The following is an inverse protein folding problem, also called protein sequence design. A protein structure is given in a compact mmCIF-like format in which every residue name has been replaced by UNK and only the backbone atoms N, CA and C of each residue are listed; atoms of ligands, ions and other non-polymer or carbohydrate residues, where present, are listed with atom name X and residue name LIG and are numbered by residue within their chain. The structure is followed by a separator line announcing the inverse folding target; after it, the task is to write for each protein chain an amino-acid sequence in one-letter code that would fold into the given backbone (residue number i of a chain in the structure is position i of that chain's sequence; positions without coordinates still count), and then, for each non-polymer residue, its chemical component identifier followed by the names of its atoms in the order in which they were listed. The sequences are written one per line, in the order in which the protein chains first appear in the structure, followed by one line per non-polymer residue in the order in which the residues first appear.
data_IF_263763890041
#
_entry.id   IF_263763890041
#
_cell.length_a   1.000
_cell.length_b   1.000
_cell.length_c   1.000
_cell.angle_alpha   90.00
_cell.angle_beta   90.00
_cell.angle_gamma   90.00
#
_symmetry.space_group_name_H-M   'P 1'
#
loop_
_entity.id
_entity.type
_entity.pdbx_description
1 polymer ?
#
# COMPACT_ATOMS: atom_id res chain seq x y z
N UNK A 1 -3.61 6.61 -10.88
CA UNK A 1 -4.22 7.77 -10.00
C UNK A 1 -4.15 9.02 -10.89
N UNK A 2 -2.88 9.40 -10.78
CA UNK A 2 -2.85 10.55 -11.42
C UNK A 2 -3.68 11.15 -12.77
N UNK A 3 -3.46 10.26 -13.99
CA UNK A 3 -4.54 9.87 -14.89
C UNK A 3 -5.92 10.42 -14.42
N UNK A 4 -6.66 9.87 -13.45
CA UNK A 4 -8.08 9.85 -13.09
C UNK A 4 -8.52 11.05 -12.83
N UNK A 5 -7.19 12.15 -11.81
CA UNK A 5 -7.93 13.16 -11.42
C UNK A 5 -8.02 14.44 -11.90
N UNK A 6 -6.99 13.89 -13.24
CA UNK A 6 -6.73 14.91 -14.51
C UNK A 6 -8.14 14.98 -15.76
N UNK A 7 -8.28 13.87 -15.90
CA UNK A 7 -8.81 13.51 -17.38
C UNK A 7 -10.33 12.72 -17.29
N UNK A 8 -10.44 11.96 -15.99
CA UNK A 8 -11.14 11.09 -15.63
C UNK A 8 -12.43 11.13 -14.63
N UNK A 9 -13.14 12.19 -14.29
CA UNK A 9 -13.62 12.21 -13.32
C UNK A 9 -14.71 11.29 -13.74
N UNK A 10 -15.51 10.65 -14.80
CA UNK A 10 -16.09 9.82 -14.79
C UNK A 10 -15.40 8.13 -14.56
N UNK A 11 -14.43 8.07 -14.73
CA UNK A 11 -13.55 6.62 -14.69
C UNK A 11 -13.02 6.36 -12.67
N UNK A 12 -13.53 7.75 -12.25
CA UNK A 12 -13.15 7.77 -10.45
C UNK A 12 -14.79 6.90 -9.71
N UNK A 13 -15.25 6.52 -9.96
CA UNK A 13 -16.44 5.93 -9.55
C UNK A 13 -16.43 4.35 -10.23
N UNK A 14 -15.40 3.91 -11.21
CA UNK A 14 -15.51 2.63 -11.35
C UNK A 14 -14.02 2.48 -10.69
N UNK A 15 -13.24 3.00 -10.56
CA UNK A 15 -12.23 3.04 -9.50
C UNK A 15 -12.46 2.50 -7.70
N UNK A 16 -13.19 4.19 -7.71
CA UNK A 16 -13.86 3.47 -6.14
C UNK A 16 -14.40 1.99 -6.02
N UNK A 17 -15.14 1.80 -6.77
CA UNK A 17 -15.69 0.87 -7.15
C UNK A 17 -14.89 -0.75 -7.07
N UNK A 18 -13.46 -0.68 -7.78
CA UNK A 18 -12.64 -1.91 -7.79
C UNK A 18 -11.97 -1.74 -6.28
N UNK A 19 -11.74 -0.71 -5.77
CA UNK A 19 -10.89 -0.52 -4.68
C UNK A 19 -11.67 -0.81 -3.35
N UNK A 20 -13.21 -1.21 -3.82
CA UNK A 20 -13.81 -1.45 -2.68
C UNK A 20 -13.92 -3.14 -2.55
N UNK A 21 -14.04 -3.44 -3.68
CA UNK A 21 -14.15 -4.77 -4.27
C UNK A 21 -13.89 -5.77 -3.17
N UNK A 22 -12.43 -5.48 -2.77
CA UNK A 22 -11.48 -6.52 -2.41
C UNK A 22 -12.25 -6.45 -0.82
N UNK A 23 -13.24 -5.43 -0.08
CA UNK A 23 -13.71 -5.33 1.03
C UNK A 23 -14.87 -6.22 1.34
N UNK A 24 -15.98 -6.29 0.23
CA UNK A 24 -16.99 -7.00 0.19
C UNK A 24 -16.99 -8.18 0.35
N UNK A 25 -15.36 -8.85 -0.78
CA UNK A 25 -15.42 -10.04 -0.95
C UNK A 25 -14.85 -10.81 0.02
N UNK A 26 -15.22 -11.87 1.05
CA UNK A 26 -14.44 -12.22 2.06
C UNK A 26 -12.77 -12.77 1.80
N UNK A 27 -12.27 -12.57 2.50
CA UNK A 27 -10.57 -13.03 2.63
C UNK A 27 -10.42 -14.39 1.74
N UNK A 28 -10.80 -15.11 2.44
CA UNK A 28 -10.54 -16.74 1.97
C UNK A 28 -11.40 -17.03 0.80
N UNK A 29 -12.49 -16.40 0.59
CA UNK A 29 -13.30 -16.30 -1.17
C UNK A 29 -12.06 -15.82 -1.85
N UNK A 30 -11.40 -14.79 -1.62
CA UNK A 30 -10.37 -14.26 -2.66
C UNK A 30 -9.68 -14.71 -2.73
N UNK A 31 -8.84 -15.36 -1.82
CA UNK A 31 -8.00 -16.38 -2.04
C UNK A 31 -8.00 -17.69 -2.71
N UNK A 32 -9.10 -18.50 -2.38
CA UNK A 32 -9.67 -19.83 -3.19
C UNK A 32 -9.87 -19.17 -4.32
N UNK A 33 -10.93 -17.86 -4.83
CA UNK A 33 -11.01 -18.05 -5.83
C UNK A 33 -9.46 -17.38 -6.90
N UNK A 34 -8.90 -16.94 -6.12
CA UNK A 34 -7.69 -16.38 -6.71
C UNK A 34 -6.97 -17.92 -7.59
N UNK A 35 -6.69 -18.70 -6.87
CA UNK A 35 -5.91 -19.74 -6.71
C UNK A 35 -6.64 -20.95 -7.92
N UNK A 36 -8.01 -20.98 -7.59
CA UNK A 36 -9.00 -21.51 -8.41
C UNK A 36 -8.66 -20.92 -9.86
N UNK A 37 -8.71 -19.74 -10.39
CA UNK A 37 -8.63 -19.22 -11.57
C UNK A 37 -7.38 -18.71 -11.87
N UNK A 38 -6.75 -19.27 -11.34
CA UNK A 38 -4.83 -19.03 -12.08
C UNK A 38 -4.42 -20.24 -12.08
N UNK A 39 -3.95 -20.33 -13.09
CA UNK A 39 -3.06 -21.53 -13.11
C UNK A 39 -2.19 -21.06 -13.99
N UNK A 40 -1.06 -20.54 -13.23
CA UNK A 40 0.62 -20.26 -13.58
C UNK A 40 1.46 -20.63 -13.48
N UNK A 41 2.93 -20.04 -13.94
CA UNK A 41 4.17 -21.24 -13.83
C UNK A 41 4.81 -21.08 -12.02
N UNK A 42 5.12 -22.55 -12.11
CA UNK A 42 5.59 -23.03 -10.75
C UNK A 42 6.18 -22.21 -10.17
N UNK A 43 7.15 -21.23 -10.13
CA UNK A 43 8.03 -20.12 -9.40
C UNK A 43 7.13 -19.23 -9.10
N UNK A 44 5.81 -19.61 -9.27
CA UNK A 44 4.39 -18.24 -8.62
C UNK A 44 3.44 -19.06 -8.21
N UNK A 45 2.71 -19.82 -8.89
CA UNK A 45 1.85 -20.68 -8.13
C UNK A 45 2.56 -21.88 -7.02
N UNK A 46 2.00 -21.85 -5.89
CA UNK A 46 2.98 -22.84 -4.90
C UNK A 46 3.99 -22.24 -4.05
N UNK A 47 3.86 -21.38 -5.09
CA UNK A 47 5.60 -20.50 -4.28
C UNK A 47 4.72 -19.31 -2.94
N UNK A 48 5.83 -19.04 -2.17
CA UNK A 48 5.59 -17.86 -1.26
C UNK A 48 5.77 -16.82 -2.03
N UNK A 49 5.90 -16.68 -3.28
CA UNK A 49 5.51 -15.24 -4.84
C UNK A 49 4.26 -15.48 -4.65
N UNK A 50 3.45 -16.34 -4.52
CA UNK A 50 2.08 -16.24 -5.08
C UNK A 50 1.06 -15.29 -3.93
N UNK A 51 1.62 -14.91 -2.89
CA UNK A 51 1.31 -13.82 -1.37
C UNK A 51 1.50 -12.54 -1.77
N UNK A 52 2.90 -12.40 -2.88
CA UNK A 52 2.86 -10.79 -3.20
C UNK A 52 1.02 -10.50 -4.34
N UNK A 53 1.17 -11.52 -4.76
CA UNK A 53 -0.11 -11.26 -5.43
C UNK A 53 -1.43 -10.72 -4.99
N UNK A 54 -1.54 -11.79 -3.97
CA UNK A 54 -2.58 -11.44 -2.96
C UNK A 54 -2.63 -10.39 -1.88
N UNK A 55 -1.88 -9.71 -1.33
CA UNK A 55 -1.67 -9.12 -0.50
C UNK A 55 -1.23 -7.44 -1.65
N UNK A 56 -1.16 -7.38 -3.12
CA UNK A 56 -0.97 -6.56 -4.29
C UNK A 56 -2.93 -6.11 -3.97
N UNK A 57 -3.88 -6.91 -4.19
CA UNK A 57 -5.12 -7.27 -4.09
C UNK A 57 -5.64 -6.43 -3.15
N UNK A 58 -5.10 -6.89 -1.86
CA UNK A 58 -5.25 -6.51 -0.40
C UNK A 58 -5.31 -5.22 -0.35
N UNK A 59 -4.25 -4.63 -0.93
CA UNK A 59 -2.92 -3.30 -0.56
C UNK A 59 -3.22 -2.64 -1.78
N UNK A 60 -4.43 -2.75 -2.57
CA UNK A 60 -4.84 -1.65 -3.16
C UNK A 60 -5.87 -0.88 -2.95
N UNK A 61 -6.63 -1.02 -2.60
CA UNK A 61 -7.36 -0.28 -1.85
C UNK A 61 -6.90 1.25 -1.35
N UNK A 62 -6.51 0.83 0.29
CA UNK A 62 -5.39 1.59 1.21
C UNK A 62 -4.73 2.47 0.42
N UNK A 63 -3.80 1.88 -0.71
CA UNK A 63 -2.79 2.44 -1.59
C UNK A 63 -3.41 3.66 -2.60
N UNK A 64 -4.53 3.08 -3.18
CA UNK A 64 -5.41 4.07 -4.10
C UNK A 64 -5.70 4.96 -3.00
N UNK A 65 -6.18 5.09 -2.15
CA UNK A 65 -7.05 6.13 -1.09
C UNK A 65 -5.76 7.11 -0.91
N UNK A 66 -4.98 6.42 -0.03
CA UNK A 66 -4.23 7.49 0.21
C UNK A 66 -3.14 7.97 -0.95
N UNK A 67 -2.95 7.74 -2.01
CA UNK A 67 -2.35 8.12 -3.10
C UNK A 67 -3.70 9.43 -3.95
N UNK A 68 -4.55 8.90 -3.57
CA UNK A 68 -6.09 9.87 -4.22
C UNK A 68 -6.07 10.99 -3.09
N UNK A 69 -6.11 10.95 -1.67
CA UNK A 69 -5.82 11.94 -0.93
C UNK A 69 -4.42 12.96 -0.90
N UNK A 70 -3.55 12.43 -1.21
CA UNK A 70 -2.39 12.93 -1.04
C UNK A 70 -1.86 13.81 -2.32
N UNK A 71 -2.48 13.49 -3.75
CA UNK A 71 -2.56 14.25 -5.03
C UNK A 71 -3.65 15.51 -4.67
N UNK A 72 -4.78 15.19 -4.45
CA UNK A 72 -5.73 16.17 -4.00
C UNK A 72 -5.57 17.20 -3.11
N UNK A 73 -4.50 17.06 -1.72
CA UNK A 73 -3.71 17.88 -0.97
C UNK A 73 -2.83 18.87 -1.68
N UNK A 74 -2.50 18.31 -3.05
CA UNK A 74 -1.48 19.02 -3.55
C UNK A 74 -1.83 19.93 -4.85
N UNK A 75 -3.16 20.04 -5.25
CA UNK A 75 -3.23 20.41 -6.21
C UNK A 75 -3.20 20.51 -7.65
N UNK A 76 -2.69 18.88 -7.63
CA UNK A 76 -1.91 18.64 -8.72
C UNK A 76 -2.56 18.91 -9.89
N UNK A 77 -3.52 19.62 -10.48
CA UNK A 77 -3.85 19.71 -11.63
C UNK A 77 -3.43 21.15 -11.93
N UNK A 78 -3.53 22.19 -11.14
CA UNK A 78 -2.68 23.50 -10.91
C UNK A 78 -1.10 23.18 -11.49
N UNK A 79 -0.56 22.34 -10.59
CA UNK A 79 1.12 21.88 -10.64
C UNK A 79 1.16 21.54 -11.75
N UNK A 80 0.40 20.46 -12.55
CA UNK A 80 0.41 19.87 -14.18
C UNK A 80 0.17 21.72 -14.63
N UNK A 81 -0.68 22.21 -14.81
CA UNK A 81 -0.88 23.49 -15.76
C UNK A 81 0.08 24.35 -15.71
N UNK A 82 0.32 24.49 -14.42
CA UNK A 82 1.83 25.25 -14.61
C UNK A 82 3.21 25.13 -14.82
N UNK A 83 2.94 23.70 -14.79
CA UNK A 83 4.79 22.74 -15.31
C UNK A 83 4.44 22.70 -16.59
N UNK A 84 3.49 22.42 -17.41
CA UNK A 84 3.07 22.54 -18.85
C UNK A 84 3.43 23.83 -19.62
N UNK A 85 3.10 24.85 -18.67
CA UNK A 85 3.12 25.84 -19.73
C UNK A 85 4.35 26.63 -19.73
N UNK A 86 5.38 26.30 -18.29
CA UNK A 86 7.09 26.13 -18.76
C UNK A 86 7.62 25.12 -19.51
N UNK A 87 6.86 24.08 -20.10
CA UNK A 87 7.41 23.59 -21.09
C UNK A 87 7.68 22.68 -21.19
N UNK A 88 7.28 21.70 -19.60
CA UNK A 88 7.70 20.62 -19.13
C UNK A 88 6.85 19.22 -19.85
N UNK A 89 7.66 18.39 -20.70
CA UNK A 89 6.93 17.05 -21.28
C UNK A 89 6.86 16.01 -20.28
N UNK A 90 6.11 15.29 -20.33
CA UNK A 90 5.42 14.45 -19.41
C UNK A 90 6.30 13.50 -18.44
N UNK A 91 7.50 13.02 -19.12
CA UNK A 91 8.48 12.73 -18.07
C UNK A 91 9.26 13.67 -17.14
N UNK A 92 9.42 15.03 -17.47
CA UNK A 92 10.05 15.79 -16.56
C UNK A 92 8.74 16.10 -15.57
N UNK A 93 7.71 16.74 -15.83
CA UNK A 93 6.51 16.85 -14.75
C UNK A 93 6.28 15.72 -14.30
N UNK A 94 6.18 14.11 -14.54
CA UNK A 94 6.34 13.62 -12.93
C UNK A 94 7.20 13.30 -12.33
N UNK A 95 8.83 13.14 -13.01
CA UNK A 95 9.53 12.83 -12.35
C UNK A 95 10.15 14.07 -11.57
N UNK A 96 9.69 15.46 -12.21
CA UNK A 96 10.50 16.72 -11.09
C UNK A 96 9.57 17.01 -10.84
N UNK A 97 8.19 17.64 -11.09
CA UNK A 97 7.38 17.86 -9.98
C UNK A 97 6.04 17.07 -9.41
N UNK A 98 5.56 16.26 -9.82
CA UNK A 98 4.98 15.37 -9.33
C UNK A 98 5.33 14.21 -8.22
N UNK A 99 6.30 13.17 -8.49
CA UNK A 99 6.92 12.32 -7.76
C UNK A 99 7.72 13.03 -6.52
N UNK A 100 8.21 14.06 -6.66
CA UNK A 100 8.86 14.41 -5.63
C UNK A 100 7.87 15.57 -4.40
N UNK A 101 6.77 15.75 -4.50
CA UNK A 101 5.71 16.60 -4.10
C UNK A 101 5.44 15.06 -3.30
N UNK A 102 4.89 14.08 -3.95
CA UNK A 102 4.36 13.25 -3.57
C UNK A 102 5.09 12.15 -2.74
N UNK A 103 6.53 12.37 -2.43
CA UNK A 103 7.66 11.26 -1.24
C UNK A 103 6.55 11.05 -0.55
N UNK A 104 6.01 12.27 0.71
CA UNK A 104 5.31 12.17 1.84
C UNK A 104 4.02 11.53 1.79
N UNK A 105 3.29 11.56 0.86
CA UNK A 105 1.88 10.71 0.48
C UNK A 105 3.02 8.93 0.44
N UNK A 106 4.09 8.95 -0.60
CA UNK A 106 4.20 7.68 -0.91
C UNK A 106 4.75 6.55 0.07
N UNK A 107 5.53 7.05 1.28
CA UNK A 107 6.20 7.03 2.57
C UNK A 107 4.49 6.70 3.31
N UNK A 108 4.04 7.51 3.25
CA UNK A 108 2.82 7.38 4.16
C UNK A 108 2.20 6.17 3.43
N UNK A 109 1.69 5.96 2.63
CA UNK A 109 1.01 5.01 2.03
C UNK A 109 1.76 2.94 1.93
N UNK A 110 3.33 3.65 1.32
CA UNK A 110 4.04 2.89 1.66
C UNK A 110 4.21 1.74 3.07
N UNK A 111 3.99 2.58 4.19
CA UNK A 111 3.90 2.44 5.64
C UNK A 111 2.72 1.85 6.31
N UNK A 112 1.43 2.43 5.54
CA UNK A 112 0.36 1.78 5.99
C UNK A 112 0.09 0.73 5.06
N UNK A 113 0.69 0.52 3.93
CA UNK A 113 0.66 -1.24 3.52
C UNK A 113 1.25 -2.27 4.09
N UNK A 114 2.43 -1.51 4.53
CA UNK A 114 3.29 -2.45 5.60
C UNK A 114 2.92 -3.02 6.85
N UNK A 115 1.97 -2.19 7.86
CA UNK A 115 1.34 -2.28 8.55
C UNK A 115 0.44 -3.54 8.43
N UNK A 116 -0.33 -3.28 7.23
CA UNK A 116 -1.47 -3.90 6.73
C UNK A 116 -0.66 -5.42 6.90
N UNK A 117 0.48 -5.78 5.87
CA UNK A 117 0.54 -7.09 5.29
C UNK A 117 1.57 -7.61 6.32
N UNK A 118 2.11 -6.94 7.57
CA UNK A 118 2.56 -7.47 8.63
C UNK A 118 1.62 -7.98 9.45
N UNK A 119 0.52 -7.43 9.40
CA UNK A 119 -0.81 -8.03 10.26
C UNK A 119 -1.35 -8.97 9.82
N UNK A 120 -1.05 -9.15 8.47
CA UNK A 120 -2.03 -10.47 7.75
C UNK A 120 -1.67 -11.49 7.69
N UNK A 121 -2.95 -12.32 8.29
CA UNK A 121 -2.69 -13.89 8.76
C UNK A 121 -3.66 -14.69 7.70
N UNK A 122 -5.04 -14.25 7.53
CA UNK A 122 -5.93 -14.90 6.51
C UNK A 122 -5.16 -15.50 4.91
N UNK A 123 -4.55 -14.62 4.50
CA UNK A 123 -4.05 -14.88 3.35
C UNK A 123 -3.07 -15.76 3.25
N UNK A 124 -2.26 -15.85 4.27
CA UNK A 124 -0.91 -16.50 4.66
C UNK A 124 -1.37 -17.75 5.13
N UNK A 125 -2.38 -17.66 5.67
CA UNK A 125 -3.01 -19.54 6.07
C UNK A 125 -3.48 -20.08 5.74
N UNK A 126 -4.52 -19.36 4.68
CA UNK A 126 -5.45 -19.91 3.72
C UNK A 126 -4.59 -21.24 2.33
N UNK A 127 -3.56 -20.12 2.25
CA UNK A 127 -2.44 -20.50 1.45
C UNK A 127 -1.04 -21.47 1.91
N UNK A 128 -1.39 -21.75 2.97
CA UNK A 128 -0.12 -22.65 4.45
C UNK A 128 0.98 -22.35 3.77
N UNK A 129 1.25 -21.11 3.84
CA UNK A 129 2.86 -20.18 4.19
C UNK A 129 2.73 -20.05 5.58
N UNK A 130 4.07 -19.95 6.17
CA UNK A 130 4.48 -19.59 7.59
C UNK A 130 5.02 -18.35 7.13
N UNK A 131 4.03 -17.14 7.77
CA UNK A 131 3.90 -15.80 7.53
C UNK A 131 4.70 -15.38 9.40
N UNK A 132 5.30 -14.17 9.51
CA UNK A 132 5.17 -13.78 10.50
C UNK A 132 4.18 -14.09 11.32
N UNK A 133 2.77 -13.59 11.02
CA UNK A 133 1.63 -13.63 11.74
C UNK A 133 1.35 -15.00 11.63
N UNK A 134 0.94 -15.82 10.82
CA UNK A 134 0.86 -17.11 11.09
C UNK A 134 1.75 -17.73 12.12
N UNK A 135 3.17 -17.48 12.14
CA UNK A 135 3.79 -18.38 13.63
C UNK A 135 3.29 -17.49 14.35
N UNK A 136 3.07 -16.47 15.08
CA UNK A 136 2.81 -15.97 16.41
C UNK A 136 1.77 -16.87 16.72
N UNK A 137 0.21 -17.00 15.20
CA UNK A 137 -0.95 -17.66 16.40
C UNK A 137 -0.41 -19.46 16.19
N UNK A 138 0.12 -19.38 15.67
CA UNK A 138 0.65 -21.17 15.65
C UNK A 138 1.72 -21.55 17.26
N UNK A 139 2.48 -20.65 17.52
CA UNK A 139 2.85 -20.46 18.94
C UNK A 139 1.71 -20.27 20.33
N UNK A 140 0.76 -19.57 19.68
CA UNK A 140 -0.42 -18.97 20.40
C UNK A 140 -0.91 -20.41 21.00
N UNK A 141 -1.17 -21.03 20.29
CA UNK A 141 -2.19 -21.96 20.19
C UNK A 141 -1.32 -23.31 21.62
N UNK A 142 -0.12 -23.43 21.77
CA UNK A 142 0.67 -24.05 22.42
C UNK A 142 0.78 -23.44 23.91
N UNK A 143 1.11 -22.40 23.96
CA UNK A 143 1.80 -21.57 25.00
C UNK A 143 1.29 -19.88 24.84
N UNK A 144 0.21 -19.66 25.30
CA UNK A 144 -0.30 -18.07 25.64
C UNK A 144 0.57 -16.96 25.79
N UNK A 145 1.31 -17.40 27.06
CA UNK A 145 2.48 -16.57 27.52
C UNK A 145 3.56 -15.96 26.42
N UNK A 146 4.21 -17.20 26.10
CA UNK A 146 5.42 -17.65 24.69
C UNK A 146 4.91 -16.23 23.63
N UNK A 147 3.44 -17.02 22.99
CA UNK A 147 3.33 -15.61 22.14
C UNK A 147 2.56 -14.39 22.12
N UNK A 148 2.75 -13.99 23.46
CA UNK A 148 2.75 -12.62 24.37
C UNK A 148 3.51 -12.21 23.78
N UNK A 149 4.78 -12.58 24.63
CA UNK A 149 5.97 -12.20 24.44
C UNK A 149 6.95 -11.82 22.85
N UNK A 150 6.32 -13.16 22.12
CA UNK A 150 6.44 -12.67 20.53
C UNK A 150 6.09 -11.57 20.12
N UNK A 151 4.42 -11.46 19.75
CA UNK A 151 3.97 -10.25 20.00
C UNK A 151 4.03 -8.98 20.40
N UNK A 152 4.36 -9.05 21.81
CA UNK A 152 5.15 -7.44 22.28
C UNK A 152 6.34 -7.28 21.60
N UNK A 153 7.20 -8.55 21.10
CA UNK A 153 8.57 -7.93 20.59
C UNK A 153 8.58 -7.44 19.07
N UNK A 154 7.44 -8.05 18.25
CA UNK A 154 7.36 -7.57 17.01
C UNK A 154 6.60 -6.57 16.87
N UNK A 155 5.58 -5.93 17.66
CA UNK A 155 5.19 -4.55 18.30
C UNK A 155 6.31 -3.70 17.72
N UNK A 156 7.28 -3.48 18.89
CA UNK A 156 8.34 -2.99 19.50
C UNK A 156 9.17 -2.55 18.04
N UNK A 157 9.33 -3.90 17.50
CA UNK A 157 10.36 -3.68 16.32
C UNK A 157 9.88 -3.06 14.66
N UNK A 158 8.26 -3.45 15.02
CA UNK A 158 7.50 -2.68 13.58
C UNK A 158 7.83 -1.43 14.43
N UNK A 159 7.16 -1.36 15.32
CA UNK A 159 7.34 0.64 16.07
C UNK A 159 8.40 1.27 15.67
N UNK A 160 9.75 0.41 15.81
CA UNK A 160 10.82 1.52 15.33
C UNK A 160 11.04 0.92 13.86
N UNK A 161 10.79 0.34 13.25
CA UNK A 161 11.22 0.07 12.06
C UNK A 161 10.20 1.43 11.29
N UNK A 162 9.00 1.57 11.86
CA UNK A 162 8.18 2.99 11.67
C UNK A 162 8.81 4.00 11.77
N UNK A 163 9.21 4.20 13.24
CA UNK A 163 10.04 5.36 13.27
C UNK A 163 11.44 5.73 12.53
N UNK A 164 11.90 5.11 12.10
CA UNK A 164 12.80 4.87 11.28
C UNK A 164 12.57 5.57 10.12
N UNK A 165 11.61 5.27 9.70
CA UNK A 165 11.18 5.56 8.37
C UNK A 165 10.78 6.86 8.42
N UNK A 166 10.18 7.06 9.68
CA UNK A 166 9.12 8.54 9.06
C UNK A 166 10.94 9.43 9.88
N UNK A 167 11.52 9.12 10.58
CA UNK A 167 12.75 10.01 11.02
C UNK A 167 13.59 10.54 9.53
N UNK A 168 14.24 9.24 8.83
CA UNK A 168 14.28 9.46 7.20
C UNK A 168 13.79 10.14 6.33
N UNK A 169 12.08 10.19 6.53
CA UNK A 169 11.79 11.11 5.83
C UNK A 169 11.09 12.39 6.03
N UNK A 170 11.48 13.19 7.24
CA UNK A 170 11.49 14.34 7.26
C UNK A 170 11.79 15.09 6.81
N UNK A 171 12.95 15.24 5.48
CA UNK A 171 13.65 15.82 4.87
C UNK A 171 12.99 16.76 3.72
N UNK A 172 11.79 16.52 3.56
CA UNK A 172 10.98 17.42 2.25
C UNK A 172 10.28 18.60 2.42
N UNK A 173 9.65 18.19 3.70
CA UNK A 173 9.06 19.12 3.88
C UNK A 173 9.34 20.56 4.48
N UNK A 174 9.73 21.58 3.16
CA UNK A 174 10.47 22.70 3.25
C UNK A 174 8.86 23.42 2.91
N UNK A 175 8.09 23.79 3.82
CA UNK A 175 7.00 24.36 3.46
C UNK A 175 7.68 26.25 2.88
N UNK A 176 7.21 26.59 1.82
CA UNK A 176 7.22 27.35 0.77
C UNK A 176 5.71 27.47 0.31
N UNK A 177 5.70 28.06 1.77
CA UNK A 177 3.80 28.53 1.52
C UNK A 177 3.87 29.81 2.26
N UNK A 178 4.69 30.93 2.32
CA UNK A 178 4.71 32.14 2.82
C UNK A 178 5.82 33.57 2.22
N UNK A 179 4.66 33.20 1.12
CA UNK A 179 5.29 34.80 0.58
C UNK A 179 3.82 35.37 -0.66
N UNK A 180 2.95 36.07 0.40
CA UNK A 180 2.12 36.92 -0.57
C UNK A 180 0.89 36.50 -0.39
#
# INVERSE_FOLDING_TARGET
VYWIQLRGKRLRPVMEFIAVLPFVVPAIALVEGLTSLYTGPEWLVGSPNFLIVAYIILALPYTYNALDVGMRSLDIRTLSEAAQNLGANWPTLMMRAILPNLIGTLVGATLLTFAIVMGEFTFANVLLFNTFAVYINYIGQTSGTQAAALSLLSFTITWLAMLGILLTGHRSQVQLGGAR
#
